data_IF_644697450642
#
_entry.id   IF_644697450642
#
_cell.length_a   1.000
_cell.length_b   1.000
_cell.length_c   1.000
_cell.angle_alpha   90.00
_cell.angle_beta   90.00
_cell.angle_gamma   90.00
#
_symmetry.space_group_name_H-M   'P 1'
#
loop_
_entity.id
_entity.type
_entity.pdbx_description
1 polymer ?
#
# COMPACT_ATOMS: atom_id res chain seq x y z
N UNK A 1 5.31 -40.59 -1.23
CA UNK A 1 7.00 -40.35 -1.37
C UNK A 1 6.86 -40.53 -2.90
N UNK A 2 7.52 -39.66 -3.93
CA UNK A 2 7.56 -40.31 -5.87
C UNK A 2 8.93 -40.86 -5.99
N UNK A 3 9.03 -41.71 -5.28
CA UNK A 3 10.62 -42.78 -5.61
C UNK A 3 9.98 -43.58 -6.60
N UNK A 4 11.05 -43.57 -7.14
CA UNK A 4 10.92 -43.71 -9.24
C UNK A 4 10.86 -44.90 -9.25
N UNK A 5 10.15 -46.01 -10.28
CA UNK A 5 9.88 -46.68 -10.74
C UNK A 5 11.63 -48.01 -10.60
N UNK A 6 12.25 -47.45 -10.74
CA UNK A 6 13.72 -48.17 -10.59
C UNK A 6 13.72 -48.75 -9.15
N UNK A 7 13.75 -47.73 -8.34
CA UNK A 7 13.55 -48.05 -6.95
C UNK A 7 12.60 -49.01 -6.60
N UNK A 8 11.63 -48.90 -7.40
CA UNK A 8 10.47 -49.66 -6.33
C UNK A 8 10.34 -51.20 -6.83
N UNK A 9 10.99 -51.40 -8.51
CA UNK A 9 11.37 -52.83 -9.30
C UNK A 9 12.50 -53.66 -7.99
N UNK A 10 13.46 -52.81 -7.19
CA UNK A 10 14.50 -53.72 -6.98
C UNK A 10 13.63 -54.48 -5.64
N UNK A 11 12.51 -54.24 -4.67
CA UNK A 11 11.80 -54.43 -3.39
C UNK A 11 10.60 -55.03 -4.27
N UNK A 12 10.31 -54.99 -6.11
CA UNK A 12 8.67 -55.66 -6.54
C UNK A 12 8.66 -57.23 -5.62
N UNK A 13 10.07 -57.65 -5.68
CA UNK A 13 10.13 -59.36 -5.38
C UNK A 13 9.19 -59.43 -3.78
N UNK A 14 9.51 -58.86 -3.04
CA UNK A 14 9.21 -58.61 -1.81
C UNK A 14 7.95 -58.45 -1.34
N UNK A 15 7.38 -57.42 -2.25
CA UNK A 15 5.90 -57.09 -2.09
C UNK A 15 5.03 -57.75 -3.02
N UNK A 16 5.27 -58.62 -3.88
CA UNK A 16 4.95 -59.68 -4.44
C UNK A 16 4.74 -61.18 -3.31
N UNK A 17 5.65 -61.42 -2.91
CA UNK A 17 5.67 -62.52 -1.79
C UNK A 17 4.97 -61.99 -0.04
N UNK A 18 4.68 -60.97 0.00
CA UNK A 18 3.74 -60.25 0.77
C UNK A 18 2.14 -61.21 0.65
N UNK A 19 2.07 -61.48 -0.68
CA UNK A 19 0.15 -61.72 -0.78
C UNK A 19 0.44 -63.15 -0.53
N UNK A 20 1.39 -63.76 -0.90
CA UNK A 20 0.79 -65.32 -0.73
C UNK A 20 1.13 -65.89 0.70
N UNK A 21 0.47 -66.68 0.66
CA UNK A 21 0.17 -67.69 2.32
C UNK A 21 1.94 -68.37 2.44
N UNK A 22 2.07 -68.72 3.93
CA UNK A 22 3.40 -69.54 4.21
C UNK A 22 3.79 -70.25 3.21
N UNK A 23 2.98 -71.03 3.48
CA UNK A 23 2.86 -72.39 2.51
C UNK A 23 3.38 -72.43 0.78
N UNK A 24 2.79 -71.34 0.50
CA UNK A 24 2.97 -71.11 -1.01
C UNK A 24 4.26 -70.34 -1.60
N UNK A 25 5.13 -70.21 -0.51
CA UNK A 25 6.31 -69.73 -0.79
C UNK A 25 7.60 -70.77 -0.62
N UNK A 26 7.50 -70.87 -1.88
CA UNK A 26 8.29 -72.46 -2.63
C UNK A 26 9.38 -72.04 -2.55
N UNK A 27 9.73 -70.68 -3.40
CA UNK A 27 11.27 -70.50 -3.35
C UNK A 27 12.54 -70.42 -2.50
N UNK A 28 13.56 -70.95 -2.69
CA UNK A 28 14.52 -71.10 -1.79
C UNK A 28 15.65 -69.92 -1.63
N UNK A 29 15.40 -69.04 -0.90
CA UNK A 29 15.53 -68.22 -0.38
C UNK A 29 15.15 -66.42 -0.76
N UNK A 30 13.83 -66.68 -0.74
CA UNK A 30 12.95 -65.76 -0.67
C UNK A 30 12.74 -64.75 0.07
N UNK A 31 13.46 -65.17 1.56
CA UNK A 31 13.07 -64.46 2.77
C UNK A 31 14.84 -64.79 3.44
N UNK A 32 15.52 -64.59 2.49
CA UNK A 32 17.06 -64.68 2.87
C UNK A 32 17.85 -63.72 3.95
N UNK A 33 18.64 -63.81 4.68
CA UNK A 33 18.76 -62.94 5.75
C UNK A 33 19.38 -61.68 5.10
N UNK A 34 20.28 -61.27 3.66
CA UNK A 34 20.18 -60.29 2.97
C UNK A 34 19.57 -59.99 2.64
N UNK A 35 18.43 -60.59 2.31
CA UNK A 35 17.02 -59.41 1.64
C UNK A 35 16.37 -58.63 2.65
N UNK A 36 15.93 -59.18 4.11
CA UNK A 36 15.75 -58.76 5.43
C UNK A 36 16.34 -57.47 5.78
N UNK A 37 17.71 -57.43 5.77
CA UNK A 37 18.58 -57.03 6.02
C UNK A 37 18.60 -55.55 4.61
N UNK A 38 18.58 -55.51 3.62
CA UNK A 38 18.68 -54.62 2.35
C UNK A 38 17.09 -54.08 3.02
N UNK A 39 16.00 -54.89 3.29
CA UNK A 39 14.48 -54.19 3.28
C UNK A 39 14.56 -53.59 4.35
N UNK A 40 15.25 -53.94 5.50
CA UNK A 40 15.18 -52.82 6.97
C UNK A 40 16.11 -51.87 6.78
N UNK A 41 17.52 -52.15 5.96
CA UNK A 41 18.07 -50.50 5.71
C UNK A 41 17.13 -49.72 4.92
N UNK A 42 16.75 -49.83 3.95
CA UNK A 42 15.49 -49.48 2.53
C UNK A 42 13.96 -48.76 3.66
N UNK A 43 13.72 -49.39 4.42
CA UNK A 43 13.12 -48.77 5.47
C UNK A 43 13.42 -47.75 6.32
N UNK A 44 14.62 -47.90 7.14
CA UNK A 44 15.21 -46.78 7.50
C UNK A 44 15.54 -45.65 6.84
N UNK A 45 16.14 -45.66 5.81
CA UNK A 45 16.42 -45.06 4.70
C UNK A 45 14.91 -44.10 4.18
N UNK A 46 14.09 -44.49 3.87
CA UNK A 46 12.64 -44.33 3.22
C UNK A 46 12.50 -43.00 4.64
N UNK A 47 12.24 -44.30 5.83
CA UNK A 47 12.23 -43.02 7.20
C UNK A 47 12.49 -41.70 7.64
N UNK A 48 14.26 -41.63 7.54
CA UNK A 48 15.12 -40.36 7.31
C UNK A 48 14.25 -39.73 6.28
N UNK A 49 14.10 -40.39 5.01
CA UNK A 49 13.55 -39.51 3.52
C UNK A 49 12.73 -38.76 4.04
N UNK A 50 11.44 -39.62 4.54
CA UNK A 50 10.09 -38.99 4.91
C UNK A 50 10.25 -38.06 5.84
N UNK A 51 11.19 -38.04 7.05
CA UNK A 51 10.97 -37.06 8.42
C UNK A 51 11.60 -36.24 7.49
N UNK A 52 12.70 -35.52 6.49
CA UNK A 52 13.18 -34.68 5.93
C UNK A 52 12.46 -33.91 4.90
N UNK A 53 11.97 -34.34 4.49
CA UNK A 53 10.61 -33.94 3.32
C UNK A 53 9.40 -33.66 3.93
N UNK A 54 9.37 -34.19 5.53
CA UNK A 54 8.04 -33.31 6.22
C UNK A 54 8.46 -32.35 7.05
N UNK A 55 9.55 -32.19 7.69
CA UNK A 55 10.36 -31.05 7.71
C UNK A 55 10.30 -29.88 6.79
N UNK A 56 11.16 -30.25 5.66
CA UNK A 56 11.07 -29.06 4.50
C UNK A 56 9.41 -28.70 4.35
N UNK A 57 8.21 -29.63 4.06
CA UNK A 57 6.96 -29.11 4.24
C UNK A 57 6.10 -28.61 4.78
N UNK A 58 6.21 -28.38 6.13
CA UNK A 58 6.18 -27.64 7.38
C UNK A 58 6.74 -26.13 7.73
N UNK A 59 8.25 -26.13 7.11
CA UNK A 59 8.83 -24.92 7.15
C UNK A 59 8.28 -24.47 5.54
N UNK A 60 7.80 -24.50 4.59
CA UNK A 60 7.13 -24.14 3.43
C UNK A 60 6.00 -24.11 3.77
N UNK A 61 5.15 -24.40 4.60
CA UNK A 61 3.75 -23.78 4.99
C UNK A 61 3.68 -22.65 6.25
N UNK A 62 5.46 -22.83 6.83
CA UNK A 62 4.78 -21.58 8.02
C UNK A 62 5.34 -20.00 7.06
N UNK A 63 6.05 -20.61 6.02
CA UNK A 63 6.39 -19.44 4.93
C UNK A 63 5.11 -18.63 4.60
N UNK A 64 4.29 -19.72 3.95
CA UNK A 64 2.80 -19.73 3.86
C UNK A 64 2.16 -18.66 4.61
N UNK A 65 2.13 -19.37 6.08
CA UNK A 65 1.26 -18.43 6.69
C UNK A 65 1.93 -17.05 7.45
N UNK A 66 3.15 -16.94 7.52
CA UNK A 66 3.84 -15.97 7.69
C UNK A 66 3.58 -14.71 6.63
N UNK A 67 3.53 -15.33 5.28
CA UNK A 67 3.68 -14.15 4.34
C UNK A 67 1.22 -13.60 4.24
N UNK A 68 0.66 -14.49 4.70
CA UNK A 68 -0.42 -14.27 4.26
C UNK A 68 -0.40 -13.40 5.96
N UNK A 69 -0.13 -13.41 6.90
CA UNK A 69 -0.08 -12.92 8.11
C UNK A 69 0.25 -11.10 7.97
N UNK A 70 1.81 -11.07 7.51
CA UNK A 70 2.12 -9.94 6.60
C UNK A 70 1.05 -9.01 5.99
N UNK A 71 0.50 -9.60 4.79
CA UNK A 71 -0.70 -9.46 3.82
C UNK A 71 -1.62 -8.80 4.25
N UNK A 72 -2.06 -9.10 5.79
CA UNK A 72 -3.18 -9.39 6.87
C UNK A 72 -3.36 -7.70 7.53
N UNK A 73 -1.67 -7.95 8.36
CA UNK A 73 -1.92 -7.25 9.52
C UNK A 73 -2.27 -7.83 10.74
N UNK A 74 -1.93 -9.27 10.55
CA UNK A 74 -2.10 -9.62 11.43
C UNK A 74 -0.70 -10.65 12.11
N UNK A 75 -0.67 -10.66 13.51
CA UNK A 75 0.72 -11.21 14.08
C UNK A 75 0.86 -12.59 14.37
N UNK A 76 1.53 -13.26 13.38
CA UNK A 76 2.07 -14.57 13.78
C UNK A 76 1.71 -14.81 15.55
N UNK A 77 1.31 -16.77 15.14
CA UNK A 77 1.52 -16.78 16.98
C UNK A 77 3.13 -17.04 17.28
N UNK A 78 3.01 -16.65 18.39
CA UNK A 78 4.95 -16.94 18.55
C UNK A 78 5.52 -18.21 18.85
N UNK A 79 4.50 -19.33 19.31
CA UNK A 79 4.34 -20.79 19.19
C UNK A 79 5.25 -21.38 17.80
N UNK A 80 4.61 -20.17 16.99
CA UNK A 80 4.97 -20.14 15.49
C UNK A 80 6.35 -20.16 14.80
N UNK A 81 7.16 -19.44 15.39
CA UNK A 81 8.39 -18.80 15.02
C UNK A 81 9.28 -20.26 14.08
N UNK A 82 9.90 -20.09 12.98
CA UNK A 82 10.50 -20.91 12.50
C UNK A 82 11.77 -21.98 12.62
N UNK A 83 12.47 -20.97 13.37
CA UNK A 83 13.68 -21.57 14.38
C UNK A 83 13.02 -22.51 15.67
N UNK A 84 11.91 -21.98 16.06
CA UNK A 84 11.26 -22.96 17.42
C UNK A 84 10.71 -24.10 16.60
N UNK A 85 10.02 -23.90 15.58
CA UNK A 85 9.66 -25.11 14.96
C UNK A 85 10.82 -26.23 14.53
N UNK A 86 11.92 -25.81 14.24
CA UNK A 86 13.14 -27.01 13.28
C UNK A 86 13.69 -27.25 14.54
N UNK A 87 13.85 -26.62 15.78
CA UNK A 87 14.02 -27.50 17.14
C UNK A 87 12.81 -28.20 17.61
N UNK A 88 11.82 -28.42 17.73
CA UNK A 88 10.72 -29.11 18.30
C UNK A 88 10.45 -30.16 17.27
N UNK A 89 10.90 -30.21 16.55
CA UNK A 89 10.62 -31.19 15.14
C UNK A 89 12.51 -32.44 15.16
N UNK A 90 13.80 -31.66 15.50
CA UNK A 90 14.43 -32.13 15.65
C UNK A 90 14.92 -32.98 16.81
N UNK A 91 14.57 -32.40 18.05
CA UNK A 91 14.19 -33.05 19.24
C UNK A 91 13.09 -34.14 19.43
N UNK A 92 12.45 -34.25 18.51
CA UNK A 92 11.38 -35.15 18.57
C UNK A 92 10.35 -35.26 19.59
N UNK A 93 10.25 -33.65 19.48
CA UNK A 93 9.09 -33.25 21.30
C UNK A 93 7.95 -33.34 20.35
N UNK A 94 7.78 -32.87 18.93
CA UNK A 94 6.63 -32.66 18.30
C UNK A 94 6.66 -33.94 17.00
N UNK A 95 5.16 -34.37 16.57
CA UNK A 95 5.16 -35.08 14.93
C UNK A 95 5.23 -33.82 14.19
N UNK A 96 6.10 -33.97 12.72
CA UNK A 96 5.80 -32.91 11.72
C UNK A 96 4.72 -33.19 11.52
N UNK A 97 4.05 -34.26 11.41
CA UNK A 97 2.87 -34.38 10.59
C UNK A 97 1.65 -33.42 11.08
N UNK A 98 1.48 -33.75 12.94
CA UNK A 98 0.61 -32.91 13.47
C UNK A 98 0.68 -31.30 13.56
N UNK A 99 2.11 -31.24 13.37
CA UNK A 99 2.71 -29.51 13.42
C UNK A 99 1.95 -29.02 12.07
N UNK A 100 1.95 -29.79 10.87
CA UNK A 100 1.43 -29.59 9.54
C UNK A 100 0.01 -29.34 9.13
N UNK A 101 -0.48 -29.91 9.98
CA UNK A 101 -1.75 -29.92 10.10
C UNK A 101 -2.27 -28.61 10.85
N UNK A 102 -2.16 -28.30 11.99
CA UNK A 102 -2.35 -27.46 13.16
C UNK A 102 -1.95 -26.14 12.20
N UNK A 103 -0.78 -25.77 11.21
CA UNK A 103 -0.37 -24.77 10.13
C UNK A 103 -1.37 -24.57 9.43
N UNK A 104 -1.86 -25.61 8.66
CA UNK A 104 -2.54 -25.62 7.72
C UNK A 104 -3.92 -25.29 7.88
N UNK A 105 -4.70 -25.44 9.07
CA UNK A 105 -5.48 -24.85 10.11
C UNK A 105 -5.70 -23.47 10.50
N UNK A 106 -4.13 -23.29 10.49
CA UNK A 106 -3.87 -21.37 11.50
C UNK A 106 -4.06 -20.94 9.29
N UNK A 107 -3.66 -21.22 8.84
CA UNK A 107 -3.80 -20.89 7.14
C UNK A 107 -5.27 -20.34 6.83
N UNK A 108 -5.70 -21.43 7.33
CA UNK A 108 -7.27 -21.45 6.88
C UNK A 108 -7.52 -19.89 7.45
N UNK A 109 -7.37 -20.17 9.41
CA UNK A 109 -8.22 -19.35 10.41
C UNK A 109 -7.66 -17.60 9.61
N UNK A 110 -6.45 -17.55 9.22
CA UNK A 110 -6.07 -16.28 9.10
C UNK A 110 -6.60 -16.06 7.61
N UNK A 111 -6.91 -16.75 6.66
CA UNK A 111 -7.72 -16.55 5.25
C UNK A 111 -8.95 -15.93 5.47
N UNK A 112 -9.43 -16.84 6.71
CA UNK A 112 -10.64 -16.27 6.96
C UNK A 112 -11.09 -15.50 7.72
N UNK A 113 -10.02 -14.86 8.72
CA UNK A 113 -10.18 -13.68 9.72
C UNK A 113 -9.52 -12.22 8.24
N UNK A 114 -8.53 -12.59 7.52
CA UNK A 114 -8.55 -11.78 6.24
C UNK A 114 -9.96 -11.22 5.37
N UNK A 115 -10.57 -12.22 5.18
CA UNK A 115 -11.80 -11.60 4.83
C UNK A 115 -13.02 -10.68 5.14
N UNK A 116 -13.08 -11.10 6.36
CA UNK A 116 -13.93 -10.48 7.55
C UNK A 116 -13.09 -9.27 8.03
N UNK A 117 -11.24 -8.84 8.02
CA UNK A 117 -10.90 -7.74 8.40
C UNK A 117 -11.17 -7.06 7.00
N UNK A 118 -11.79 -7.17 5.97
CA UNK A 118 -11.57 -6.65 4.45
C UNK A 118 -11.92 -5.00 4.38
N UNK A 119 -13.22 -5.03 4.93
CA UNK A 119 -13.93 -3.43 4.88
C UNK A 119 -13.30 -2.70 5.61
N UNK A 120 -12.25 -3.20 6.50
CA UNK A 120 -11.41 -2.01 7.59
C UNK A 120 -9.88 -1.84 6.59
N UNK A 121 -9.68 -2.71 6.41
CA UNK A 121 -8.65 -3.03 5.51
C UNK A 121 -8.37 -2.10 4.32
N UNK A 122 -9.76 -2.00 3.44
CA UNK A 122 -10.26 -1.29 2.58
C UNK A 122 -10.03 -0.10 2.57
N UNK A 123 -10.32 0.40 4.24
CA UNK A 123 -10.76 1.94 4.37
C UNK A 123 -9.31 2.36 5.36
N UNK A 124 -8.40 2.12 5.62
CA UNK A 124 -7.39 2.01 6.01
C UNK A 124 -6.35 2.45 5.00
N UNK A 125 -6.46 1.51 3.87
CA UNK A 125 -5.45 2.14 2.25
C UNK A 125 -6.06 3.35 2.16
N UNK A 126 -7.47 3.85 2.13
CA UNK A 126 -8.13 4.85 1.50
C UNK A 126 -7.57 5.99 2.08
N UNK A 127 -7.34 6.10 3.77
CA UNK A 127 -6.58 6.94 4.56
C UNK A 127 -5.36 7.25 4.91
N UNK A 128 -4.61 6.28 4.29
CA UNK A 128 -3.10 6.30 3.93
C UNK A 128 -3.05 6.79 3.04
N UNK A 129 -3.34 6.79 1.60
CA UNK A 129 -3.54 7.74 0.25
C UNK A 129 -4.34 8.59 0.62
N UNK A 130 -4.90 9.37 1.71
CA UNK A 130 -5.28 10.55 1.43
C UNK A 130 -4.52 11.20 2.52
N UNK A 131 -3.66 10.63 3.24
CA UNK A 131 -2.39 11.09 3.90
C UNK A 131 -0.94 11.17 3.19
N UNK A 132 -1.29 10.87 2.28
CA UNK A 132 0.26 10.62 1.12
C UNK A 132 -0.08 11.61 0.24
N UNK A 133 -1.37 12.27 -0.51
CA UNK A 133 -1.95 13.21 -1.06
C UNK A 133 -1.56 14.78 0.13
N UNK A 134 -1.88 14.39 1.60
CA UNK A 134 -2.11 15.37 2.39
C UNK A 134 -0.02 15.95 1.92
N UNK A 135 0.68 14.66 2.19
CA UNK A 135 1.76 15.46 2.28
C UNK A 135 2.54 15.58 0.90
N UNK A 136 2.10 15.08 -0.17
CA UNK A 136 2.58 15.81 -1.25
C UNK A 136 1.92 16.93 -1.53
N UNK A 137 0.98 17.59 -1.46
CA UNK A 137 0.12 18.86 -1.45
C UNK A 137 1.10 19.52 -0.62
N UNK A 138 1.65 19.23 1.18
CA UNK A 138 2.85 20.33 1.56
C UNK A 138 3.83 19.99 1.16
N UNK A 139 4.08 19.60 0.71
CA UNK A 139 5.64 19.67 -0.16
C UNK A 139 5.74 20.76 -1.68
N UNK A 140 4.18 20.48 -2.53
CA UNK A 140 4.47 21.25 -3.14
C UNK A 140 3.76 22.77 -2.87
N UNK A 141 3.33 22.90 -1.96
CA UNK A 141 3.23 24.24 -1.20
C UNK A 141 4.37 25.04 -0.59
N UNK A 142 5.58 24.21 0.06
CA UNK A 142 6.49 24.80 -0.38
C UNK A 142 7.46 24.81 -1.15
N UNK A 143 7.04 24.79 -2.51
CA UNK A 143 8.26 25.20 -3.93
C UNK A 143 7.87 26.12 -3.90
N UNK A 144 9.22 26.81 -3.81
CA UNK A 144 9.77 28.16 -4.34
C UNK A 144 9.24 28.76 -6.21
N UNK A 145 9.26 27.18 -6.91
CA UNK A 145 9.02 27.40 -8.08
C UNK A 145 7.49 27.02 -9.11
N UNK A 146 7.03 26.70 -8.19
CA UNK A 146 5.44 26.53 -8.25
C UNK A 146 4.81 26.82 -8.77
N UNK A 147 4.84 27.96 -9.48
CA UNK A 147 4.32 28.97 -9.99
C UNK A 147 4.91 29.47 -11.52
N UNK A 148 6.16 29.19 -11.91
CA UNK A 148 6.86 28.86 -12.70
C UNK A 148 5.86 28.23 -14.30
N UNK A 149 5.87 28.76 -15.38
CA UNK A 149 4.61 28.51 -16.26
C UNK A 149 5.49 27.42 -17.17
N UNK A 150 6.27 26.64 -16.66
CA UNK A 150 6.24 25.25 -17.48
C UNK A 150 5.44 24.60 -18.05
N UNK A 151 5.92 23.72 -18.72
CA UNK A 151 4.97 22.38 -19.44
C UNK A 151 4.95 21.21 -18.11
N UNK A 152 3.25 21.52 -17.42
CA UNK A 152 2.92 19.91 -16.77
C UNK A 152 2.29 21.00 -15.59
N UNK A 153 2.28 22.94 -15.10
CA UNK A 153 2.07 23.47 -13.68
C UNK A 153 0.73 23.44 -13.74
N UNK A 154 -0.33 23.19 -15.03
CA UNK A 154 -1.70 23.26 -14.58
C UNK A 154 -2.41 21.96 -13.98
N UNK A 155 -1.76 20.92 -14.41
CA UNK A 155 -1.90 19.61 -13.81
C UNK A 155 -1.61 19.34 -12.28
N UNK A 156 -0.40 19.92 -11.84
CA UNK A 156 0.10 19.79 -10.75
C UNK A 156 -0.91 21.06 -9.84
N UNK A 157 -1.35 21.76 -10.24
CA UNK A 157 -2.84 22.75 -9.85
C UNK A 157 -3.25 22.15 -9.95
N UNK A 158 -4.20 21.47 -10.46
CA UNK A 158 -5.52 20.21 -10.39
C UNK A 158 -5.48 19.32 -9.65
N UNK A 159 -4.34 18.85 -9.74
CA UNK A 159 -4.12 17.69 -8.38
C UNK A 159 -3.97 18.71 -6.99
N UNK A 160 -3.52 20.06 -6.79
CA UNK A 160 -3.64 20.29 -5.54
C UNK A 160 -5.02 20.76 -5.07
N UNK A 161 -5.79 21.35 -6.06
CA UNK A 161 -7.83 21.01 -5.69
C UNK A 161 -7.75 19.81 -5.28
N UNK A 162 -7.54 18.91 -5.89
CA UNK A 162 -8.00 17.43 -5.83
C UNK A 162 -7.83 16.84 -4.48
N UNK A 163 -6.71 17.44 -4.02
CA UNK A 163 -5.78 16.77 -2.79
C UNK A 163 -6.43 17.61 -1.23
N UNK A 164 -6.83 19.16 -1.30
CA UNK A 164 -7.44 19.87 -0.80
C UNK A 164 -8.84 19.42 -0.27
N UNK A 165 -9.57 18.70 -1.65
CA UNK A 165 -11.11 18.22 -1.27
C UNK A 165 -10.59 16.84 -0.61
N UNK A 166 -9.98 15.83 -0.89
CA UNK A 166 -9.28 14.90 0.17
C UNK A 166 -8.77 14.89 1.23
N UNK A 167 -8.13 16.12 1.84
CA UNK A 167 -7.27 16.43 2.76
C UNK A 167 -8.84 17.22 3.86
N UNK A 168 -9.73 18.09 3.49
CA UNK A 168 -10.98 17.87 4.19
C UNK A 168 -11.48 17.19 5.00
N UNK A 169 -11.47 15.75 3.91
CA UNK A 169 -12.67 14.53 4.17
C UNK A 169 -11.44 13.68 5.33
N UNK A 170 -10.33 13.93 5.99
CA UNK A 170 -9.22 13.21 6.15
C UNK A 170 -10.28 13.12 7.70
N UNK A 171 -10.16 13.67 8.80
CA UNK A 171 -11.35 13.67 10.07
C UNK A 171 -12.29 12.77 9.86
N UNK A 172 -13.13 12.87 8.68
CA UNK A 172 -14.73 12.18 8.56
C UNK A 172 -13.95 10.96 8.64
N UNK A 173 -13.15 10.75 7.25
CA UNK A 173 -12.44 9.06 7.03
C UNK A 173 -12.27 8.55 8.26
N UNK A 174 -11.10 9.40 9.03
CA UNK A 174 -10.94 8.12 10.58
C UNK A 174 -11.67 8.28 11.93
N UNK A 175 -12.67 8.94 11.46
CA UNK A 175 -13.56 8.89 12.73
C UNK A 175 -15.05 7.47 12.09
N UNK A 176 -15.28 7.50 10.73
CA UNK A 176 -15.56 6.68 10.26
C UNK A 176 -15.29 5.31 10.60
N UNK A 177 -13.79 5.53 10.03
CA UNK A 177 -12.96 3.78 10.84
C UNK A 177 -12.97 3.89 11.91
N UNK A 178 -12.59 4.68 12.82
CA UNK A 178 -13.05 4.29 14.32
C UNK A 178 -14.17 3.41 14.51
N UNK A 179 -15.24 3.92 14.16
CA UNK A 179 -16.70 3.54 14.74
C UNK A 179 -16.82 2.08 13.75
N UNK A 180 -16.53 1.82 12.52
CA UNK A 180 -16.39 0.77 11.68
C UNK A 180 -15.96 -0.82 12.73
N UNK A 181 -14.33 0.47 12.97
CA UNK A 181 -13.40 -0.98 14.14
C UNK A 181 -14.14 -1.10 15.12
N UNK A 182 -14.79 -0.11 15.90
CA UNK A 182 -15.82 -0.68 17.00
C UNK A 182 -16.68 -1.24 16.72
N UNK A 183 -17.29 -1.35 16.04
CA UNK A 183 -18.37 -2.52 15.28
C UNK A 183 -18.35 -3.98 15.19
N UNK A 184 -16.84 -4.06 14.54
CA UNK A 184 -16.22 -5.46 14.39
C UNK A 184 -15.61 -6.25 16.04
N UNK A 185 -15.11 -5.17 16.33
CA UNK A 185 -14.46 -5.62 17.48
C UNK A 185 -16.00 -6.11 18.58
N UNK A 186 -16.80 -5.81 18.64
CA UNK A 186 -18.32 -5.78 18.94
C UNK A 186 -18.93 -6.86 18.65
N UNK A 187 -18.58 -6.90 17.28
CA UNK A 187 -18.86 -8.42 16.51
C UNK A 187 -18.43 -9.43 16.84
N UNK A 188 -17.04 -9.55 16.75
CA UNK A 188 -16.08 -10.65 16.92
C UNK A 188 -15.29 -11.12 18.16
N UNK A 189 -16.36 -9.84 19.19
CA UNK A 189 -15.39 -9.80 20.72
C UNK A 189 -13.91 -10.16 20.80
N UNK A 190 -13.44 -9.81 19.98
CA UNK A 190 -12.09 -9.18 20.22
C UNK A 190 -11.29 -7.91 19.64
N UNK A 191 -10.15 -7.83 19.52
CA UNK A 191 -9.56 -6.24 19.36
C UNK A 191 -9.07 -6.68 18.13
N UNK A 192 -9.35 -5.33 17.75
CA UNK A 192 -8.48 -5.35 16.15
C UNK A 192 -6.95 -4.93 16.11
N UNK A 193 -6.14 -6.05 16.11
CA UNK A 193 -4.74 -5.64 16.22
C UNK A 193 -4.39 -5.47 14.60
N UNK A 194 -3.82 -4.57 14.39
CA UNK A 194 -2.73 -3.76 12.93
C UNK A 194 -1.59 -4.00 13.50
N UNK A 195 -0.79 -4.74 13.10
CA UNK A 195 0.84 -4.88 13.44
C UNK A 195 1.24 -4.70 15.03
N UNK A 196 0.14 -5.63 15.87
CA UNK A 196 0.16 -5.79 16.90
C UNK A 196 -0.31 -4.85 18.12
N UNK A 197 -0.61 -3.64 17.38
CA UNK A 197 -1.16 -2.75 18.25
C UNK A 197 -2.51 -2.17 17.93
N UNK A 198 -3.63 -2.15 18.98
CA UNK A 198 -4.51 -1.73 18.44
C UNK A 198 -5.34 -0.79 17.24
N UNK A 199 -6.03 -0.73 16.41
CA UNK A 199 -6.47 -0.02 15.51
C UNK A 199 -6.60 1.35 16.15
N UNK A 200 -7.90 0.98 16.94
CA UNK A 200 -8.37 2.83 17.37
C UNK A 200 -7.77 3.37 17.95
N UNK A 201 -7.04 3.03 18.94
CA UNK A 201 -5.46 3.66 19.70
C UNK A 201 -4.84 4.85 18.76
N UNK A 202 -4.09 4.14 17.71
CA UNK A 202 -3.45 4.42 16.51
C UNK A 202 -4.35 5.50 15.75
N UNK A 203 -5.85 5.71 15.72
CA UNK A 203 -6.40 6.63 15.00
C UNK A 203 -6.66 7.50 16.19
N UNK A 204 -6.96 7.08 17.25
CA UNK A 204 -7.09 8.32 18.00
C UNK A 204 -5.98 9.29 18.95
N UNK A 205 -4.40 8.49 18.29
CA UNK A 205 -3.33 9.40 18.28
C UNK A 205 -2.87 9.80 16.94
N UNK A 206 -3.23 9.70 15.90
CA UNK A 206 -3.38 10.18 14.61
C UNK A 206 -4.34 11.46 14.57
N UNK A 207 -5.68 11.43 15.50
CA UNK A 207 -6.67 12.96 15.63
C UNK A 207 -5.82 13.51 16.40
N UNK A 208 -5.39 13.52 17.79
CA UNK A 208 -4.41 14.09 18.55
C UNK A 208 -2.86 14.68 17.87
N UNK A 209 -2.27 14.29 17.01
CA UNK A 209 -1.13 14.81 16.35
C UNK A 209 -1.74 15.13 15.20
N UNK A 210 -2.68 15.07 14.80
CA UNK A 210 -2.90 15.80 13.33
C UNK A 210 -4.04 17.32 13.95
N UNK A 211 -4.58 17.33 15.10
CA UNK A 211 -4.67 18.80 15.79
C UNK A 211 -3.99 19.08 15.75
N UNK A 212 -2.66 18.41 16.68
CA UNK A 212 -1.32 19.92 17.39
C UNK A 212 -0.55 20.51 16.35
N UNK A 213 0.04 19.57 15.03
CA UNK A 213 -0.14 20.30 13.81
C UNK A 213 -0.38 20.96 13.09
N UNK A 214 -2.16 21.20 13.00
CA UNK A 214 -2.60 22.34 12.71
C UNK A 214 -2.93 24.01 13.18
N UNK A 215 -2.76 23.50 14.73
CA UNK A 215 -2.20 24.41 15.77
C UNK A 215 -1.11 25.11 15.63
N UNK A 216 -0.06 24.56 15.19
CA UNK A 216 1.59 24.67 15.37
C UNK A 216 1.45 25.85 13.70
N UNK A 217 0.90 25.04 12.88
CA UNK A 217 0.83 25.64 11.70
C UNK A 217 -0.28 26.96 11.51
N UNK A 218 -0.86 27.05 12.53
CA UNK A 218 -1.65 28.32 13.30
C UNK A 218 -0.97 29.54 13.74
N UNK A 219 0.08 28.95 15.07
CA UNK A 219 0.62 29.76 15.65
C UNK A 219 1.43 30.44 14.64
N UNK A 220 2.42 29.73 13.48
CA UNK A 220 3.40 29.96 12.68
C UNK A 220 2.84 31.00 12.00
N UNK A 221 1.74 31.11 11.42
CA UNK A 221 1.07 32.02 10.83
C UNK A 221 0.57 33.20 11.39
N UNK A 222 0.54 33.27 12.68
CA UNK A 222 -0.12 34.30 13.26
C UNK A 222 1.33 35.29 13.78
N UNK A 223 2.57 34.33 14.12
CA UNK A 223 4.07 35.09 14.21
C UNK A 223 3.94 35.48 13.08
N UNK A 224 4.21 35.17 11.58
CA UNK A 224 4.35 35.19 10.25
C UNK A 224 3.82 36.67 10.07
N UNK A 225 2.35 36.57 10.39
CA UNK A 225 1.54 37.91 9.94
C UNK A 225 2.22 38.87 10.94
N UNK A 226 2.53 39.15 12.34
CA UNK A 226 3.05 40.22 13.38
C UNK A 226 4.49 40.22 12.45
N UNK A 227 5.07 39.48 11.98
CA UNK A 227 6.42 39.94 11.35
C UNK A 227 6.09 40.97 10.02
N UNK A 228 5.31 40.23 9.29
CA UNK A 228 5.03 41.26 7.91
C UNK A 228 4.35 42.69 8.32
N UNK A 229 3.62 42.77 9.39
CA UNK A 229 3.05 43.99 9.74
C UNK A 229 4.22 44.81 10.03
N UNK A 230 4.89 44.52 11.31
CA UNK A 230 6.00 45.40 11.59
C UNK A 230 7.04 45.44 10.25
N UNK A 231 7.59 44.86 9.30
CA UNK A 231 7.90 45.07 7.62
C UNK A 231 7.39 46.07 6.82
N UNK A 232 5.84 46.06 6.94
CA UNK A 232 5.25 46.89 6.59
C UNK A 232 5.11 48.52 7.27
N UNK A 233 4.77 48.34 8.44
CA UNK A 233 5.30 49.71 8.88
C UNK A 233 6.64 50.34 8.75
N UNK A 234 7.64 49.86 8.69
CA UNK A 234 8.72 50.03 8.33
C UNK A 234 9.17 50.67 7.33
N UNK A 235 8.40 50.21 6.22
CA UNK A 235 8.46 50.04 4.56
C UNK A 235 7.60 51.36 4.57
N UNK A 236 6.66 51.68 5.21
CA UNK A 236 5.57 52.50 5.37
C UNK A 236 6.26 53.90 5.80
N UNK A 237 7.24 53.84 6.31
CA UNK A 237 8.25 55.00 7.06
C UNK A 237 9.09 55.64 6.06
N UNK A 238 9.79 54.51 5.60
CA UNK A 238 11.06 54.55 4.98
C UNK A 238 11.03 54.35 3.43
N UNK A 239 9.67 53.76 2.96
CA UNK A 239 9.62 53.35 1.47
C UNK A 239 9.60 54.87 0.70
N UNK A 240 10.01 54.56 -0.43
CA UNK A 240 9.69 55.93 -1.54
C UNK A 240 8.43 55.61 -2.43
N UNK A 241 7.19 56.30 -1.60
CA UNK A 241 6.45 56.84 -2.05
C UNK A 241 6.03 57.37 -3.45
N UNK A 242 5.86 56.79 -4.75
CA UNK A 242 5.72 57.95 -5.60
C UNK A 242 4.81 58.97 -5.79
N UNK A 243 5.18 60.26 -5.85
CA UNK A 243 4.35 61.19 -5.56
C UNK A 243 2.57 61.53 -6.29
N UNK A 244 1.99 61.56 -5.36
CA UNK A 244 0.30 60.94 -6.32
C UNK A 244 0.22 62.43 -7.29
N UNK A 245 0.29 62.49 -8.68
CA UNK A 245 0.40 63.24 -9.88
C UNK A 245 -1.16 63.69 -9.48
N UNK A 246 -1.09 65.14 -9.43
CA UNK A 246 -2.48 65.74 -9.15
C UNK A 246 -3.21 65.28 -10.86
N UNK A 247 -4.51 65.36 -10.71
CA UNK A 247 -5.69 64.65 -11.56
C UNK A 247 -5.48 66.59 -12.18
N UNK A 248 -5.19 66.83 -13.51
CA UNK A 248 -5.83 67.70 -14.15
C UNK A 248 -7.07 67.98 -14.56
N UNK A 249 -7.84 68.44 -14.21
CA UNK A 249 -9.39 68.33 -14.63
C UNK A 249 -8.96 69.39 -15.98
N UNK A 250 -9.66 68.48 -17.53
CA UNK A 250 -10.10 69.11 -18.67
C UNK A 250 -11.66 68.72 -18.94
N UNK A 251 -12.16 70.01 -18.60
CA UNK A 251 -13.71 70.18 -18.77
C UNK A 251 -13.44 70.13 -20.43
N UNK A 252 -14.72 69.17 -21.26
CA UNK A 252 -14.94 69.51 -23.03
C UNK A 252 -16.17 70.29 -23.06
N UNK A 253 -16.27 71.75 -23.79
CA UNK A 253 -17.06 72.16 -24.13
C UNK A 253 -17.60 71.84 -25.83
N UNK A 254 -18.36 71.53 -26.38
CA UNK A 254 -18.86 70.90 -27.50
C UNK A 254 -18.65 71.94 -28.83
N UNK A 255 -18.69 71.00 -30.02
CA UNK A 255 -18.00 70.91 -30.87
C UNK A 255 -18.40 70.27 -32.52
N UNK A 256 -18.66 70.39 -33.53
CA UNK A 256 -19.19 69.42 -34.93
C UNK A 256 -18.63 69.40 -35.81
N UNK A 257 -18.49 67.97 -36.31
CA UNK A 257 -18.63 68.02 -37.57
C UNK A 257 -16.89 67.27 -38.10
N UNK A 258 -16.27 66.54 -38.67
CA UNK A 258 -16.52 65.72 -39.91
C UNK A 258 -15.86 64.42 -40.30
N UNK A 259 -16.34 63.35 -40.54
CA UNK A 259 -15.92 62.12 -41.28
C UNK A 259 -14.75 61.94 -41.24
N UNK A 260 -14.33 60.20 -40.98
CA UNK A 260 -13.05 59.39 -40.77
C UNK A 260 -13.70 57.70 -40.27
N UNK A 261 -13.33 57.36 -41.33
CA UNK A 261 -14.12 55.76 -41.25
C UNK A 261 -13.30 54.69 -40.13
N UNK A 262 -13.70 54.03 -39.58
CA UNK A 262 -12.93 52.90 -38.58
C UNK A 262 -13.45 52.05 -37.29
N UNK A 263 -14.60 50.90 -37.28
CA UNK A 263 -14.87 49.54 -36.71
C UNK A 263 -14.82 50.12 -35.35
N UNK A 264 -16.32 49.81 -34.90
CA UNK A 264 -16.35 49.39 -33.58
C UNK A 264 -16.44 47.66 -33.47
N UNK A 265 -16.34 47.06 -32.20
CA UNK A 265 -16.29 45.94 -31.85
C UNK A 265 -17.16 46.33 -31.00
N UNK A 266 -18.35 45.26 -30.06
CA UNK A 266 -19.40 45.40 -29.38
C UNK A 266 -19.36 44.41 -28.10
N UNK A 267 -18.81 45.12 -27.06
CA UNK A 267 -18.95 44.47 -26.05
C UNK A 267 -20.59 44.82 -24.68
N UNK A 268 -21.27 43.83 -24.85
CA UNK A 268 -22.65 44.26 -23.95
C UNK A 268 -22.98 44.58 -22.55
N UNK A 269 -23.56 45.62 -22.60
CA UNK A 269 -24.38 45.96 -21.29
C UNK A 269 -25.80 46.10 -21.18
N UNK A 270 -26.17 45.27 -20.07
CA UNK A 270 -27.83 45.37 -19.63
C UNK A 270 -27.80 45.48 -18.80
N UNK A 271 -27.92 46.31 -17.57
CA UNK A 271 -28.46 46.42 -17.02
C UNK A 271 -29.01 47.86 -16.44
N UNK A 272 -30.68 47.61 -16.45
CA UNK A 272 -31.37 48.51 -15.87
C UNK A 272 -32.36 48.38 -14.62
N UNK A 273 -32.16 49.72 -13.88
CA UNK A 273 -32.79 49.60 -12.59
C UNK A 273 -34.59 50.08 -13.05
N UNK A 274 -35.06 48.94 -11.80
CA UNK A 274 -36.76 50.17 -11.59
C UNK A 274 -37.56 49.51 -10.70
N UNK A 275 -38.33 48.94 -10.02
CA UNK A 275 -39.54 48.55 -10.23
C UNK A 275 -39.99 46.83 -8.64
N UNK A 276 -40.94 47.85 -7.77
CA UNK A 276 -41.06 47.79 -6.43
C UNK A 276 -41.42 45.80 -6.45
N UNK A 277 -42.00 45.52 -5.31
CA UNK A 277 -42.44 44.37 -4.52
C UNK A 277 -43.88 44.85 -4.54
N UNK A 278 -45.03 44.01 -4.02
CA UNK A 278 -44.84 42.41 -3.89
C UNK A 278 -45.89 41.37 -4.10
N UNK A 279 -45.78 40.21 -3.64
CA UNK A 279 -46.98 39.05 -3.29
C UNK A 279 -46.84 37.94 -4.82
N UNK A 280 -46.94 36.54 -4.26
CA UNK A 280 -47.84 35.46 -4.61
C UNK A 280 -47.99 35.09 -5.99
N UNK A 281 -47.33 33.73 -6.51
CA UNK A 281 -47.99 32.53 -6.90
C UNK A 281 -47.47 31.55 -7.37
N UNK A 282 -47.28 30.58 -6.76
CA UNK A 282 -46.82 28.69 -7.49
C UNK A 282 -47.76 29.01 -8.03
N UNK A 283 -47.04 28.31 -9.31
CA UNK A 283 -47.56 26.85 -9.68
C UNK A 283 -46.84 25.60 -10.28
N UNK A 284 -46.92 24.41 -9.92
CA UNK A 284 -46.67 23.24 -10.37
C UNK A 284 -46.29 22.76 -11.23
N UNK A 285 -45.24 22.08 -11.53
CA UNK A 285 -44.76 20.78 -12.81
C UNK A 285 -45.28 20.48 -14.02
N UNK A 286 -44.56 19.51 -15.06
CA UNK A 286 -44.98 19.07 -16.16
C UNK A 286 -43.19 18.90 -16.79
N UNK A 287 -43.11 17.95 -16.72
CA UNK A 287 -42.71 16.42 -17.13
C UNK A 287 -42.74 16.15 -18.55
N UNK A 288 -41.22 15.30 -19.21
CA UNK A 288 -40.85 15.30 -20.07
C UNK A 288 -39.75 14.93 -20.91
N UNK A 289 -39.33 13.68 -20.56
CA UNK A 289 -39.05 12.65 -21.61
C UNK A 289 -38.02 12.85 -22.48
N UNK A 290 -37.03 12.58 -23.20
CA UNK A 290 -36.51 11.54 -23.18
C UNK A 290 -34.85 11.24 -24.15
N UNK A 291 -34.78 10.30 -24.10
CA UNK A 291 -33.28 9.82 -25.05
C UNK A 291 -31.53 10.55 -24.50
N UNK A 292 -30.75 9.70 -24.93
CA UNK A 292 -30.44 8.33 -25.42
C UNK A 292 -29.30 7.64 -24.95
N UNK A 293 -29.14 6.32 -25.24
CA UNK A 293 -27.75 5.72 -25.50
C UNK A 293 -26.55 5.97 -26.23
N UNK A 294 -25.59 6.44 -25.44
CA UNK A 294 -24.27 5.55 -26.75
C UNK A 294 -23.05 5.08 -25.74
N UNK A 295 -22.85 3.89 -26.34
CA UNK A 295 -21.92 2.83 -26.36
C UNK A 295 -20.24 3.67 -26.36
N UNK A 296 -19.34 3.63 -26.30
CA UNK A 296 -18.73 1.80 -25.81
C UNK A 296 -17.27 2.17 -25.50
N UNK A 297 -16.42 0.89 -24.91
CA UNK A 297 -15.11 1.00 -24.99
C UNK A 297 -14.15 2.12 -24.69
N UNK A 298 -13.17 2.33 -23.36
CA UNK A 298 -11.60 1.58 -24.19
C UNK A 298 -11.15 0.82 -22.44
N UNK A 299 -11.33 0.05 -22.39
CA UNK A 299 -10.03 -0.44 -21.39
C UNK A 299 -8.75 -0.84 -21.66
N UNK A 300 -7.68 -0.09 -21.07
CA UNK A 300 -6.36 -0.38 -20.88
C UNK A 300 -5.87 -0.94 -19.79
N UNK A 301 -5.19 -2.27 -20.03
CA UNK A 301 -4.52 -3.01 -19.10
C UNK A 301 -3.43 -2.68 -18.92
N UNK A 302 -2.61 -2.45 -17.74
CA UNK A 302 -1.28 -2.07 -17.73
C UNK A 302 -0.55 -3.47 -17.02
N UNK A 303 0.20 -3.39 -18.22
CA UNK A 303 1.72 -5.03 -17.68
C UNK A 303 3.03 -3.94 -17.41
N UNK A 304 3.99 -4.47 -16.71
CA UNK A 304 5.03 -3.72 -16.33
C UNK A 304 6.03 -3.66 -17.57
N UNK A 305 6.90 -2.67 -17.67
CA UNK A 305 8.04 -2.41 -18.29
C UNK A 305 9.58 -2.94 -17.46
N UNK A 306 9.84 -3.60 -17.99
CA UNK A 306 11.18 -4.12 -18.13
C UNK A 306 12.27 -3.38 -19.16
N UNK A 307 12.97 -2.78 -18.46
CA UNK A 307 14.10 -2.13 -19.40
C UNK A 307 15.55 -2.79 -18.93
N UNK A 308 16.15 -3.66 -19.60
CA UNK A 308 17.83 -3.88 -19.64
C UNK A 308 18.18 -3.47 -21.23
N UNK A 309 19.27 -2.71 -20.80
CA UNK A 309 19.66 -1.87 -21.85
C UNK A 309 21.42 -2.72 -21.85
N UNK A 310 22.01 -3.01 -23.22
CA UNK A 310 22.75 -4.06 -23.22
C UNK A 310 24.02 -2.93 -23.85
N UNK A 311 25.29 -2.98 -23.60
CA UNK A 311 26.14 -2.25 -24.29
C UNK A 311 27.61 -2.34 -24.32
N UNK A 312 28.21 -4.12 -24.87
CA UNK A 312 29.36 -4.50 -25.17
C UNK A 312 29.93 -3.70 -25.84
N UNK A 313 31.41 -3.26 -25.80
CA UNK A 313 33.04 -4.21 -25.41
C UNK A 313 34.00 -3.06 -25.96
N UNK A 314 35.16 -3.28 -25.96
CA UNK A 314 35.86 -3.86 -24.74
C UNK A 314 37.12 -3.39 -24.66
N UNK A 315 38.19 -3.66 -23.72
CA UNK A 315 39.70 -3.93 -23.84
C UNK A 315 40.83 -4.38 -22.43
N UNK A 316 40.59 -5.98 -22.52
CA UNK A 316 41.57 -6.20 -21.88
C UNK A 316 42.64 -5.66 -21.26
N UNK A 317 43.43 -6.02 -20.08
CA UNK A 317 44.31 -6.76 -19.68
C UNK A 317 44.77 -7.00 -17.78
N UNK A 318 45.09 -8.21 -17.70
CA UNK A 318 46.05 -8.54 -16.83
C UNK A 318 45.77 -8.70 -15.37
N UNK A 319 45.85 -9.27 -14.29
CA UNK A 319 46.88 -10.20 -13.43
C UNK A 319 46.89 -10.02 -11.82
N UNK A 320 47.53 -11.06 -11.54
CA UNK A 320 47.57 -10.89 -9.84
C UNK A 320 46.57 -11.23 -9.18
N UNK A 321 45.95 -12.12 -8.31
CA UNK A 321 46.47 -13.23 -7.41
C UNK A 321 47.48 -12.73 -6.13
N UNK A 322 47.81 -13.58 -4.87
CA UNK A 322 47.69 -13.72 -3.63
C UNK A 322 47.30 -12.45 -2.62
N UNK A 323 46.61 -12.78 -1.36
CA UNK A 323 46.76 -13.38 -0.40
C UNK A 323 47.37 -13.54 1.07
N UNK A 324 46.29 -14.06 2.05
CA UNK A 324 46.76 -14.85 3.22
C UNK A 324 46.78 -13.56 4.44
N UNK A 325 45.85 -13.55 5.34
CA UNK A 325 45.88 -12.87 6.72
C UNK A 325 47.54 -13.51 7.39
N UNK A 326 47.61 -13.62 8.73
CA UNK A 326 47.31 -13.50 9.69
C UNK A 326 48.28 -12.68 11.02
N UNK A 327 46.73 -12.58 12.27
CA UNK A 327 47.41 -12.68 13.50
C UNK A 327 47.15 -11.25 14.82
N UNK A 328 46.70 -11.60 15.90
CA UNK A 328 46.66 -11.08 16.64
C UNK A 328 47.02 -12.22 17.48
N UNK A 329 46.97 -11.97 19.00
CA UNK A 329 47.60 -10.32 19.94
C UNK A 329 48.83 -10.32 20.81
N UNK A 330 49.41 -10.13 21.85
CA UNK A 330 48.48 -10.27 23.00
C UNK A 330 48.12 -8.71 23.99
N UNK A 331 47.70 -9.11 25.23
CA UNK A 331 47.39 -7.86 25.93
C UNK A 331 48.69 -7.54 26.87
N UNK A 332 48.59 -5.93 27.40
CA UNK A 332 49.07 -5.72 28.60
C UNK A 332 48.45 -4.40 28.73
#
# INVERSE_FOLDING_TARGET
MDSPTEEKNKFSRITSVLGFAESEIIEPGALSSEIIEQASAEVERLAKLKASRMKELVMKRRTELEDVCKMTHIEPDTSTNPEKSTALIDSGLVDPSELLANIEAQIVRVKEEAISRKEIMDRIDRWLSACEEENWLEDYNQDTNRYNAGRGAHLNLKRAERARVTISKISAMVDNLIHKTLAWEDEKKMLFLYDGVRLVSILEDYKLTRQQREEEKRRYRDQKKLQDLLLTEKEAMYGSRPSPRKTNSFRKPNGYRANGNGSMTPTPRRNSFGGATPELLTPRSYSGRQNGYFKEMKRLSTAPLNFVAISKEETISFASVCGSEPGSPPQG
#
